data_IF_028000090060
#
_entry.id   IF_028000090060
#
_cell.length_a   1.000
_cell.length_b   1.000
_cell.length_c   1.000
_cell.angle_alpha   90.00
_cell.angle_beta   90.00
_cell.angle_gamma   90.00
#
_symmetry.space_group_name_H-M   'P 1'
#
loop_
_entity.id
_entity.type
_entity.pdbx_description
1 polymer ?
#
# COMPACT_ATOMS: atom_id res chain seq x y z
N UNK A 1 -7.29 -15.65 12.47
CA UNK A 1 -6.21 -15.39 11.95
C UNK A 1 -6.94 -13.89 11.72
N UNK A 2 -6.41 -12.91 11.99
CA UNK A 2 -6.59 -11.47 11.19
C UNK A 2 -6.76 -10.94 10.02
N UNK A 3 -7.52 -10.34 8.94
CA UNK A 3 -7.24 -10.53 7.42
C UNK A 3 -7.48 -8.62 7.83
N UNK A 4 -7.89 -8.03 8.48
CA UNK A 4 -7.84 -6.49 9.06
C UNK A 4 -7.03 -6.15 9.78
N UNK A 5 -6.37 -4.53 9.51
CA UNK A 5 -6.26 -4.63 7.72
C UNK A 5 -5.25 -5.30 6.60
N UNK A 6 -5.25 -5.36 5.60
CA UNK A 6 -4.59 -5.90 4.67
C UNK A 6 -3.22 -5.43 4.78
N UNK A 7 -2.59 -6.57 4.78
CA UNK A 7 -0.82 -6.12 5.57
C UNK A 7 -0.26 -6.45 4.04
N UNK A 8 -0.95 -7.15 2.93
CA UNK A 8 -0.30 -6.75 1.26
C UNK A 8 -0.30 -5.62 1.07
N UNK A 9 -1.73 -4.67 0.92
CA UNK A 9 -2.02 -3.80 0.57
C UNK A 9 -1.13 -2.41 1.02
N UNK A 10 -1.46 -2.68 2.68
CA UNK A 10 -0.79 -1.71 3.10
C UNK A 10 0.95 -1.61 3.40
N UNK A 11 1.49 -3.21 3.14
CA UNK A 11 2.99 -2.85 2.65
C UNK A 11 3.49 -2.94 1.17
N UNK A 12 3.10 -3.13 0.33
CA UNK A 12 3.15 -3.18 -0.85
C UNK A 12 3.24 -1.35 -1.03
N UNK A 13 1.48 -0.76 -0.99
CA UNK A 13 1.94 0.06 -0.99
C UNK A 13 2.94 1.17 -0.18
N UNK A 14 3.14 1.22 0.75
CA UNK A 14 4.31 2.02 1.61
C UNK A 14 5.87 1.66 0.65
N UNK A 15 6.25 0.41 0.26
CA UNK A 15 7.35 0.68 -0.39
C UNK A 15 7.42 1.41 -1.56
N UNK A 16 6.02 1.34 -2.66
CA UNK A 16 5.80 1.84 -3.55
C UNK A 16 5.98 3.76 -2.62
N UNK A 17 5.45 3.76 -2.42
CA UNK A 17 5.22 5.44 -1.59
C UNK A 17 6.63 6.04 -1.49
N UNK A 18 7.90 4.77 -0.68
CA UNK A 18 8.99 5.00 -0.08
C UNK A 18 10.02 5.50 -1.44
N UNK A 19 10.13 4.56 -2.25
CA UNK A 19 11.03 4.26 -3.61
C UNK A 19 10.25 5.44 -4.09
N UNK A 20 8.95 5.99 -4.26
CA UNK A 20 8.83 7.17 -5.97
C UNK A 20 9.43 8.89 -5.32
N UNK A 21 9.97 8.49 -4.07
CA UNK A 21 10.65 10.02 -3.57
C UNK A 21 11.32 10.14 -3.87
N UNK A 22 12.88 9.00 -4.08
CA UNK A 22 14.28 8.79 -4.35
C UNK A 22 14.39 8.52 -5.97
N UNK A 23 13.76 7.68 -6.23
CA UNK A 23 13.77 7.11 -7.74
C UNK A 23 12.14 7.09 -7.96
N UNK A 24 11.47 8.70 -8.62
CA UNK A 24 10.53 8.66 -9.03
C UNK A 24 9.65 7.06 -10.20
N UNK A 25 10.72 6.66 -11.58
CA UNK A 25 10.45 6.07 -12.30
C UNK A 25 9.92 4.64 -12.23
N UNK A 26 11.35 4.09 -10.58
CA UNK A 26 10.97 3.09 -9.91
C UNK A 26 9.93 2.73 -9.11
N UNK A 27 9.37 3.89 -8.13
CA UNK A 27 8.52 4.06 -7.64
C UNK A 27 7.07 4.31 -8.28
N UNK A 28 6.93 4.94 -9.05
CA UNK A 28 5.53 4.55 -10.06
C UNK A 28 5.71 3.08 -10.58
N UNK A 29 6.68 2.24 -11.02
CA UNK A 29 6.32 1.06 -11.44
C UNK A 29 5.75 0.31 -10.32
N UNK A 30 6.48 0.37 -9.05
CA UNK A 30 5.92 -0.31 -8.05
C UNK A 30 4.80 0.26 -7.14
N UNK A 31 4.00 1.31 -7.48
CA UNK A 31 2.88 1.43 -7.59
C UNK A 31 1.77 0.69 -8.04
N UNK A 32 2.12 0.87 -9.42
CA UNK A 32 1.59 0.33 -10.58
C UNK A 32 1.29 -1.37 -9.75
N UNK A 33 2.08 -1.79 -9.09
CA UNK A 33 2.65 -3.72 -8.78
C UNK A 33 1.74 -3.96 -8.07
N UNK A 34 1.33 -2.41 -6.60
CA UNK A 34 1.15 -2.47 -4.99
C UNK A 34 -0.87 -2.27 -5.69
N UNK A 35 -1.20 -1.38 -6.15
CA UNK A 35 -2.23 -1.91 -7.11
C UNK A 35 -2.62 -3.19 -7.59
N UNK A 36 -1.82 -3.41 -8.23
CA UNK A 36 -2.16 -4.91 -8.97
C UNK A 36 -2.30 -5.80 -7.62
N UNK A 37 -1.51 -6.03 -6.77
CA UNK A 37 -1.36 -6.96 -5.55
C UNK A 37 -2.92 -6.98 -4.45
N UNK A 38 -3.11 -5.51 -4.73
CA UNK A 38 -4.49 -4.70 -3.99
C UNK A 38 -5.55 -5.57 -4.56
N UNK A 39 -5.81 -4.96 -5.81
CA UNK A 39 -6.74 -6.10 -6.81
C UNK A 39 -6.50 -7.05 -6.82
N UNK A 40 -5.82 -8.38 -6.85
CA UNK A 40 -5.56 -9.62 -6.39
C UNK A 40 -6.03 -9.67 -5.01
N UNK A 41 -6.21 -9.10 -4.41
CA UNK A 41 -6.06 -9.69 -2.94
C UNK A 41 -8.02 -9.25 -2.93
N UNK A 42 -8.45 -8.96 -3.21
CA UNK A 42 -9.87 -8.63 -3.95
C UNK A 42 -10.20 -9.96 -4.70
N UNK A 43 -9.68 -10.17 -6.08
CA UNK A 43 -10.04 -11.29 -7.15
C UNK A 43 -9.76 -12.77 -6.72
N UNK A 44 -9.06 -12.56 -5.90
CA UNK A 44 -8.22 -13.65 -5.32
C UNK A 44 -9.28 -14.31 -3.95
N UNK A 45 -9.94 -13.65 -3.64
CA UNK A 45 -10.89 -13.51 -2.15
C UNK A 45 -10.16 -13.86 -1.21
N UNK A 46 -9.00 -13.05 -1.01
CA UNK A 46 -8.21 -13.51 -0.02
C UNK A 46 -8.85 -12.46 1.60
N UNK A 47 -9.48 -11.14 1.13
CA UNK A 47 -9.49 -10.02 1.92
C UNK A 47 -10.94 -9.83 1.63
N UNK A 48 -11.85 -9.36 2.14
CA UNK A 48 -12.66 -8.12 2.09
C UNK A 48 -12.31 -6.92 1.42
N UNK A 49 -13.23 -6.48 0.49
CA UNK A 49 -12.43 -4.81 0.31
C UNK A 49 -12.29 -3.95 1.24
N UNK A 50 -13.19 -3.77 2.41
CA UNK A 50 -12.91 -3.03 3.16
C UNK A 50 -11.42 -3.28 4.46
N UNK A 51 -11.03 -4.48 4.17
CA UNK A 51 -9.70 -4.95 4.12
C UNK A 51 -8.60 -4.31 4.05
N UNK A 52 -8.69 -3.97 2.27
CA UNK A 52 -7.95 -3.41 1.43
C UNK A 52 -7.99 -2.01 1.37
N UNK A 53 -9.03 -1.32 1.76
CA UNK A 53 -9.27 0.32 1.66
C UNK A 53 -8.53 0.33 2.75
N UNK A 54 -8.76 -0.45 4.10
CA UNK A 54 -8.12 -0.01 5.33
C UNK A 54 -6.17 -0.47 5.44
N UNK A 55 -6.20 -1.01 4.70
CA UNK A 55 -4.70 -1.16 4.34
C UNK A 55 -3.86 -0.01 3.45
N UNK A 56 -5.13 0.13 2.62
CA UNK A 56 -4.73 1.24 1.46
C UNK A 56 -4.80 2.54 2.21
N UNK A 57 -5.28 2.78 3.56
CA UNK A 57 -5.31 4.17 3.89
C UNK A 57 -4.47 4.44 5.23
N UNK A 58 -4.03 3.26 5.93
CA UNK A 58 -3.04 3.09 6.78
C UNK A 58 -1.67 3.56 6.05
N UNK A 59 -1.27 2.99 5.10
CA UNK A 59 -0.24 3.08 3.91
C UNK A 59 0.29 4.67 4.19
N UNK A 60 -0.94 5.21 3.51
CA UNK A 60 -1.07 6.62 3.54
C UNK A 60 -1.03 7.21 4.40
N UNK A 61 -1.93 6.98 5.40
CA UNK A 61 -1.46 7.88 6.59
C UNK A 61 -0.09 7.89 7.05
N UNK A 62 0.58 6.49 7.37
CA UNK A 62 1.74 6.52 7.81
C UNK A 62 2.80 7.34 6.37
N UNK A 63 2.85 7.19 5.45
CA UNK A 63 3.47 7.70 4.50
C UNK A 63 3.30 9.63 4.72
N UNK A 64 1.85 10.09 5.04
CA UNK A 64 1.89 11.26 5.31
C UNK A 64 2.57 11.98 6.72
N UNK A 65 2.36 11.17 7.28
CA UNK A 65 2.98 11.17 8.87
C UNK A 65 4.53 11.14 8.65
N UNK A 66 5.21 10.22 8.16
CA UNK A 66 6.68 10.51 7.60
C UNK A 66 7.12 11.64 7.29
N UNK A 67 6.51 11.99 6.12
CA UNK A 67 6.81 12.93 5.55
C UNK A 67 6.52 14.60 5.83
N UNK A 68 5.27 14.54 7.22
CA UNK A 68 5.47 15.75 8.10
C UNK A 68 6.71 15.30 9.47
N UNK A 69 7.04 14.19 8.99
CA UNK A 69 8.30 14.37 10.20
C UNK A 69 9.38 14.41 9.66
N UNK A 70 9.84 14.76 8.37
CA UNK A 70 11.17 15.40 7.43
C UNK A 70 11.76 13.73 6.92
N UNK A 71 11.15 12.84 7.46
CA UNK A 71 11.44 11.62 7.11
C UNK A 71 11.47 10.99 5.29
#
# INVERSE_FOLDING_TARGET
>A
ANTFPSGHTAGSLAIALAVIVTLPRTGTVLLALALSIALACIVGRYHYIVDVIAGAALALAIWAAAAAAGL
#
